data_IF_807575727759
#
_entry.id   IF_807575727759
#
_cell.length_a   1.000
_cell.length_b   1.000
_cell.length_c   1.000
_cell.angle_alpha   90.00
_cell.angle_beta   90.00
_cell.angle_gamma   90.00
#
_symmetry.space_group_name_H-M   'P 1'
#
loop_
_entity.id
_entity.type
_entity.pdbx_description
1 polymer ?
#
# COMPACT_ATOMS: atom_id res chain seq x y z
N UNK A 1 -2.78 33.50 -26.35
CA UNK A 1 -3.70 32.44 -24.63
C UNK A 1 -3.14 33.08 -23.81
N UNK A 2 -3.94 34.14 -23.05
CA UNK A 2 -3.35 34.47 -21.82
C UNK A 2 -4.03 34.07 -21.08
N UNK A 3 -2.93 33.00 -20.30
CA UNK A 3 -3.10 32.26 -19.31
C UNK A 3 -3.34 33.24 -18.02
N UNK A 4 -4.91 33.17 -17.25
CA UNK A 4 -5.17 33.46 -15.88
C UNK A 4 -4.03 33.38 -14.93
N UNK A 5 -3.23 34.52 -14.10
CA UNK A 5 -2.32 34.32 -13.08
C UNK A 5 -3.22 34.30 -11.79
N UNK A 6 -3.28 33.24 -11.00
CA UNK A 6 -3.89 33.33 -9.83
C UNK A 6 -3.89 34.61 -9.08
N UNK A 7 -4.99 34.39 -8.48
CA UNK A 7 -5.51 35.60 -7.37
C UNK A 7 -4.78 35.16 -6.11
N UNK A 8 -3.59 36.09 -5.61
CA UNK A 8 -3.32 36.53 -4.03
C UNK A 8 -4.41 36.28 -3.19
N UNK A 9 -4.44 35.37 -1.92
CA UNK A 9 -5.07 35.59 -1.34
C UNK A 9 -4.70 36.59 -0.15
N UNK A 10 -5.57 37.51 -0.13
CA UNK A 10 -4.89 38.33 1.16
C UNK A 10 -5.79 38.92 1.74
N UNK A 11 -6.63 37.63 2.68
CA UNK A 11 -7.41 37.67 3.59
C UNK A 11 -8.21 35.44 4.13
N UNK A 12 -7.12 35.34 4.93
CA UNK A 12 -7.65 33.89 5.51
C UNK A 12 -8.23 34.02 6.52
N UNK A 13 -9.53 34.31 6.10
CA UNK A 13 -10.66 34.54 7.51
C UNK A 13 -10.92 32.96 7.83
N UNK A 14 -10.39 32.68 8.48
CA UNK A 14 -10.50 31.11 9.35
C UNK A 14 -12.00 30.71 9.31
N UNK A 15 -12.54 29.54 8.83
CA UNK A 15 -13.90 29.11 8.70
C UNK A 15 -14.76 29.58 10.13
N UNK A 16 -14.17 29.00 11.32
CA UNK A 16 -14.48 29.42 12.87
C UNK A 16 -14.71 30.60 12.81
N UNK A 17 -14.01 32.19 12.65
CA UNK A 17 -14.43 33.18 12.89
C UNK A 17 -15.06 33.27 12.34
N UNK A 18 -16.16 32.94 11.04
CA UNK A 18 -17.59 33.15 10.36
C UNK A 18 -18.56 33.03 10.91
N UNK A 19 -18.50 31.35 11.85
CA UNK A 19 -19.58 31.14 12.67
C UNK A 19 -19.11 30.34 13.84
N UNK A 20 -19.19 31.09 14.92
CA UNK A 20 -19.36 30.19 16.79
C UNK A 20 -19.82 29.29 16.73
N UNK A 21 -20.87 28.22 16.43
CA UNK A 21 -21.29 27.27 16.83
C UNK A 21 -20.89 26.20 15.94
N UNK A 22 -19.85 26.32 14.96
CA UNK A 22 -19.11 25.48 13.99
C UNK A 22 -17.87 24.81 14.97
N UNK A 23 -17.55 26.25 15.45
CA UNK A 23 -16.03 26.34 16.28
C UNK A 23 -16.32 25.57 17.52
N UNK A 24 -17.42 25.65 18.32
CA UNK A 24 -18.17 24.66 19.47
C UNK A 24 -17.98 23.01 19.49
N UNK A 25 -18.42 23.21 18.05
CA UNK A 25 -18.36 21.76 17.65
C UNK A 25 -16.84 20.76 17.53
N UNK A 26 -15.96 21.62 16.77
CA UNK A 26 -15.02 21.40 17.00
C UNK A 26 -13.81 21.27 17.93
N UNK A 27 -14.16 22.24 18.47
CA UNK A 27 -13.41 22.19 20.27
C UNK A 27 -14.14 20.71 20.79
N UNK A 28 -15.13 20.56 20.92
CA UNK A 28 -15.85 19.63 21.77
C UNK A 28 -14.96 18.49 21.17
N UNK A 29 -15.02 18.23 20.09
CA UNK A 29 -15.22 16.71 18.93
C UNK A 29 -13.29 16.90 19.17
N UNK A 30 -12.48 17.72 18.72
CA UNK A 30 -10.84 17.44 18.84
C UNK A 30 -10.20 17.54 19.97
N UNK A 31 -11.03 18.01 21.01
CA UNK A 31 -10.45 17.59 22.19
C UNK A 31 -9.91 16.03 22.46
N UNK A 32 -10.87 14.88 21.90
CA UNK A 32 -10.00 13.53 21.48
C UNK A 32 -8.71 13.66 21.98
N UNK A 33 -8.26 14.83 20.58
CA UNK A 33 -6.82 14.90 20.59
C UNK A 33 -6.14 14.84 21.83
N UNK A 34 -6.66 15.80 23.01
CA UNK A 34 -6.09 15.99 24.38
C UNK A 34 -6.73 15.16 25.31
N UNK A 35 -7.26 14.13 25.32
CA UNK A 35 -7.80 13.34 25.89
C UNK A 35 -7.21 12.03 26.26
N UNK A 36 -7.92 11.66 27.41
CA UNK A 36 -7.07 10.28 27.43
C UNK A 36 -6.52 8.86 26.44
N UNK A 37 -7.50 9.13 25.28
CA UNK A 37 -7.67 8.05 24.28
C UNK A 37 -5.75 8.12 23.58
N UNK A 38 -5.31 9.45 23.90
CA UNK A 38 -4.30 9.38 23.25
C UNK A 38 -2.66 9.68 24.49
N UNK A 39 -3.26 9.65 25.71
CA UNK A 39 -2.35 10.29 26.89
C UNK A 39 -1.50 9.54 26.84
N UNK A 40 -0.94 8.05 26.66
CA UNK A 40 0.13 7.47 26.38
C UNK A 40 1.26 8.02 24.94
N UNK A 41 0.64 8.87 24.09
CA UNK A 41 1.37 9.61 23.06
C UNK A 41 1.86 11.06 23.61
N UNK A 42 1.32 11.31 24.38
CA UNK A 42 1.07 13.19 24.36
C UNK A 42 2.68 13.39 24.81
N UNK A 43 3.51 11.88 25.59
CA UNK A 43 4.83 12.18 25.96
C UNK A 43 5.75 12.17 24.79
N UNK A 44 5.18 11.65 23.62
CA UNK A 44 5.68 11.26 22.35
C UNK A 44 6.27 11.99 21.30
N UNK A 45 4.94 12.50 20.80
CA UNK A 45 4.25 13.58 19.87
C UNK A 45 3.61 14.73 20.74
N UNK A 46 3.77 16.03 20.57
CA UNK A 46 2.96 16.91 21.17
C UNK A 46 1.71 17.22 20.32
N UNK A 47 0.75 17.25 21.26
CA UNK A 47 -0.65 16.91 20.72
C UNK A 47 -1.32 18.78 20.20
N UNK A 48 -0.58 19.59 20.77
CA UNK A 48 -1.39 20.91 20.34
C UNK A 48 -1.00 21.41 19.01
N UNK A 49 -0.38 21.35 17.82
CA UNK A 49 -0.15 21.17 16.73
C UNK A 49 -1.41 20.50 15.96
N UNK A 50 -1.58 19.38 16.12
CA UNK A 50 -2.66 18.28 15.80
C UNK A 50 -4.47 18.86 16.22
N UNK A 51 -4.33 19.31 17.86
CA UNK A 51 -5.48 19.86 17.93
C UNK A 51 -5.58 21.35 17.09
N UNK A 52 -4.89 22.37 17.19
CA UNK A 52 -5.16 23.04 16.12
C UNK A 52 -5.54 22.89 14.87
N UNK A 53 -5.10 22.49 14.17
CA UNK A 53 -5.16 21.66 13.17
C UNK A 53 -6.62 21.08 12.88
N UNK A 54 -6.73 20.20 13.80
CA UNK A 54 -8.02 19.68 14.17
C UNK A 54 -9.16 20.62 13.98
N UNK A 55 -9.11 22.06 14.45
CA UNK A 55 -10.05 23.01 14.99
C UNK A 55 -10.01 23.33 13.40
N UNK A 56 -9.17 23.64 13.06
CA UNK A 56 -9.32 24.43 11.18
C UNK A 56 -10.11 23.18 10.48
N UNK A 57 -9.37 22.26 10.38
CA UNK A 57 -10.26 21.34 9.03
C UNK A 57 -11.93 21.00 9.35
N UNK A 58 -11.55 20.67 11.11
CA UNK A 58 -13.24 20.27 11.64
C UNK A 58 -14.07 21.81 10.97
N UNK A 59 -14.10 22.96 11.18
CA UNK A 59 -14.77 24.18 10.91
C UNK A 59 -15.45 24.33 9.79
N UNK A 60 -15.72 23.21 8.87
CA UNK A 60 -16.65 23.71 8.03
C UNK A 60 -18.11 23.00 8.57
N UNK A 61 -19.04 24.21 8.26
CA UNK A 61 -20.60 23.49 9.00
C UNK A 61 -21.28 22.89 8.11
N UNK A 62 -20.83 22.70 6.89
CA UNK A 62 -21.33 20.90 6.48
C UNK A 62 -21.12 20.03 7.09
N UNK A 63 -22.41 19.06 7.17
CA UNK A 63 -21.81 18.27 8.04
C UNK A 63 -21.23 17.19 7.38
N UNK A 64 -20.50 16.68 6.37
CA UNK A 64 -20.01 16.02 5.74
C UNK A 64 -18.74 16.16 5.80
N UNK A 65 -18.40 17.25 5.59
CA UNK A 65 -17.20 18.22 5.56
C UNK A 65 -16.97 18.74 6.90
N UNK A 66 -17.23 18.46 7.56
CA UNK A 66 -16.91 18.49 9.60
C UNK A 66 -16.46 17.28 10.14
N UNK A 67 -16.98 16.33 9.45
CA UNK A 67 -16.86 15.00 10.10
C UNK A 67 -15.79 14.71 9.20
N UNK A 68 -15.49 14.97 8.16
CA UNK A 68 -14.43 14.20 7.04
C UNK A 68 -12.95 14.87 7.99
N UNK A 69 -12.71 16.13 8.39
CA UNK A 69 -11.70 17.17 8.19
C UNK A 69 -11.06 16.55 9.90
N UNK A 70 -12.45 16.57 10.72
CA UNK A 70 -12.08 16.01 12.01
C UNK A 70 -11.34 14.49 11.91
N UNK A 71 -12.11 13.36 11.34
CA UNK A 71 -11.49 12.37 11.27
C UNK A 71 -10.17 12.36 10.85
N UNK A 72 -9.85 12.90 9.68
CA UNK A 72 -8.59 13.26 8.87
C UNK A 72 -7.32 13.80 10.05
N UNK A 73 -7.98 14.53 10.64
CA UNK A 73 -6.59 15.06 11.67
C UNK A 73 -6.23 14.37 12.67
N UNK A 74 -7.82 13.27 13.22
CA UNK A 74 -7.38 12.31 14.67
C UNK A 74 -6.48 11.39 13.76
N UNK A 75 -6.54 11.19 12.16
CA UNK A 75 -6.14 9.77 11.77
C UNK A 75 -4.57 10.41 11.88
N UNK A 76 -4.42 11.93 11.82
CA UNK A 76 -2.29 12.37 11.48
C UNK A 76 -2.24 11.70 12.63
N UNK A 77 -2.88 12.23 13.99
CA UNK A 77 -2.22 12.24 15.15
C UNK A 77 -2.10 11.13 15.59
N UNK A 78 -3.08 10.03 15.40
CA UNK A 78 -3.01 8.70 15.28
C UNK A 78 -1.54 7.74 14.49
N UNK A 79 -1.54 8.24 13.01
CA UNK A 79 -0.47 7.97 12.21
C UNK A 79 1.25 8.21 13.41
N UNK A 80 1.08 9.23 13.06
CA UNK A 80 2.62 10.09 14.54
C UNK A 80 2.71 9.31 15.24
N UNK A 81 1.48 8.83 16.37
CA UNK A 81 1.87 8.06 17.75
C UNK A 81 1.99 6.88 16.98
N UNK A 82 2.15 6.02 16.34
CA UNK A 82 2.34 4.56 15.71
C UNK A 82 3.78 4.69 15.10
N UNK A 83 3.96 5.79 14.70
CA UNK A 83 5.25 6.11 14.15
C UNK A 83 6.40 6.02 15.39
N UNK A 84 5.98 6.67 16.09
CA UNK A 84 6.90 6.81 17.89
C UNK A 84 6.77 5.29 18.92
N UNK A 85 5.79 4.73 18.32
CA UNK A 85 5.62 3.33 18.03
C UNK A 85 4.33 2.89 19.75
N UNK A 86 3.49 4.00 19.68
CA UNK A 86 2.28 3.75 20.25
C UNK A 86 1.44 3.32 19.15
N UNK A 87 0.25 2.28 19.52
CA UNK A 87 -0.88 1.98 19.07
C UNK A 87 -1.58 2.49 19.25
N UNK A 88 -2.72 3.38 18.56
CA UNK A 88 -3.82 4.07 19.51
C UNK A 88 -5.15 3.40 18.54
N UNK A 89 -6.07 2.58 19.21
CA UNK A 89 -7.47 2.45 19.14
C UNK A 89 -8.47 3.77 19.33
N UNK A 90 -8.79 4.51 18.27
CA UNK A 90 -9.15 6.20 18.95
C UNK A 90 -11.02 5.39 18.09
N UNK A 91 -11.02 5.12 16.72
CA UNK A 91 -12.45 4.93 16.57
C UNK A 91 -12.98 4.52 16.87
N UNK A 92 -14.84 4.12 16.77
CA UNK A 92 -15.60 3.25 17.61
C UNK A 92 -16.87 3.43 16.33
N UNK A 93 -17.69 2.39 16.61
CA UNK A 93 -18.98 2.68 15.64
C UNK A 93 -19.78 4.31 15.14
N UNK A 94 -19.61 4.92 16.73
CA UNK A 94 -20.18 6.44 16.10
C UNK A 94 -19.04 7.54 16.19
N UNK A 95 -17.90 7.00 16.27
CA UNK A 95 -16.72 8.01 15.96
C UNK A 95 -15.49 7.58 14.78
N UNK A 96 -16.24 8.25 13.36
CA UNK A 96 -14.81 8.16 13.08
C UNK A 96 -15.25 6.45 11.92
N UNK A 97 -16.24 5.96 11.77
CA UNK A 97 -16.52 4.32 11.71
C UNK A 97 -16.04 3.87 10.19
N UNK A 98 -15.28 2.97 10.27
CA UNK A 98 -14.40 2.17 9.04
C UNK A 98 -15.21 1.14 9.20
N UNK A 99 -15.43 0.55 7.60
CA UNK A 99 -15.85 -0.84 7.24
C UNK A 99 -15.41 -1.61 6.71
N UNK A 100 -14.36 -2.67 7.13
CA UNK A 100 -13.06 -3.60 6.64
C UNK A 100 -14.47 -4.84 6.35
N UNK A 101 -15.55 -4.89 7.04
CA UNK A 101 -16.41 -5.88 6.36
C UNK A 101 -16.85 -6.17 4.85
N UNK A 102 -16.89 -4.69 4.33
CA UNK A 102 -17.10 -4.81 2.85
C UNK A 102 -16.30 -5.61 1.86
N UNK A 103 -14.79 -5.91 2.71
CA UNK A 103 -14.04 -6.55 1.76
C UNK A 103 -13.82 -7.99 1.88
N UNK A 104 -14.94 -8.50 2.95
CA UNK A 104 -15.25 -9.83 3.04
C UNK A 104 -16.98 -10.08 2.13
N UNK A 105 -15.90 -11.52 1.76
CA UNK A 105 -17.39 -12.16 0.35
C UNK A 105 -18.40 -13.16 1.67
N UNK A 106 -19.65 -12.84 1.08
CA UNK A 106 -20.23 -13.80 1.80
C UNK A 106 -20.26 -15.08 2.87
N UNK A 107 -19.91 -14.87 4.35
CA UNK A 107 -19.22 -16.18 5.03
C UNK A 107 -18.07 -16.35 5.41
N UNK A 108 -17.08 -15.31 4.62
CA UNK A 108 -16.12 -14.74 5.23
C UNK A 108 -15.86 -14.04 6.63
N UNK A 109 -14.40 -13.60 7.20
CA UNK A 109 -14.31 -12.64 8.38
C UNK A 109 -13.05 -12.82 8.08
N UNK A 110 -12.20 -12.62 7.43
CA UNK A 110 -10.89 -12.21 6.51
C UNK A 110 -9.88 -11.03 6.90
N UNK A 111 -11.00 -9.88 6.69
CA UNK A 111 -10.51 -8.35 6.47
C UNK A 111 -10.86 -7.65 7.48
N UNK A 112 -10.28 -7.22 8.67
CA UNK A 112 -10.45 -6.54 9.63
C UNK A 112 -9.98 -4.95 9.87
N UNK A 113 -10.59 -3.97 11.09
CA UNK A 113 -9.82 -2.99 10.68
C UNK A 113 -8.38 -3.10 12.22
N UNK A 114 -7.57 -2.41 11.57
CA UNK A 114 -6.33 -3.00 12.40
C UNK A 114 -5.94 -1.07 12.42
N UNK A 115 -5.58 -0.61 13.78
CA UNK A 115 -5.28 1.04 14.09
C UNK A 115 -3.75 0.87 13.78
N UNK A 116 -2.82 0.04 13.62
CA UNK A 116 -1.33 0.35 13.67
C UNK A 116 -1.18 -1.03 12.52
N UNK A 117 -1.47 -1.50 11.08
CA UNK A 117 -1.77 -2.30 10.80
C UNK A 117 0.11 -3.06 10.57
N UNK A 118 -0.23 -4.51 10.42
CA UNK A 118 1.22 -5.50 9.92
C UNK A 118 0.52 -6.44 9.56
N UNK A 119 1.64 -6.56 8.42
CA UNK A 119 1.28 -7.91 7.60
C UNK A 119 2.23 -8.48 6.85
N UNK A 120 2.37 -9.84 6.53
CA UNK A 120 3.84 -10.02 5.87
C UNK A 120 2.80 -10.44 4.47
N UNK A 121 2.83 -9.81 3.62
CA UNK A 121 3.00 -9.82 1.95
C UNK A 121 4.03 -10.93 1.06
N UNK A 122 3.50 -11.25 -0.18
CA UNK A 122 4.20 -11.61 -0.83
C UNK A 122 5.72 -10.62 -1.23
N UNK A 123 6.47 -11.46 -2.07
CA UNK A 123 7.81 -11.50 -2.49
C UNK A 123 9.12 -10.32 -1.88
N UNK A 124 9.96 -10.02 -2.31
CA UNK A 124 11.21 -9.59 -1.44
C UNK A 124 11.74 -9.14 -0.19
N UNK A 125 10.70 -8.02 0.12
CA UNK A 125 10.25 -7.85 1.92
C UNK A 125 8.93 -8.26 2.34
N UNK A 126 8.68 -9.47 2.69
CA UNK A 126 7.35 -9.81 3.04
C UNK A 126 6.44 -9.72 4.55
N UNK A 127 7.50 -8.41 4.76
CA UNK A 127 6.96 -8.17 5.69
C UNK A 127 6.48 -6.11 5.46
N UNK A 128 5.19 -5.69 5.30
CA UNK A 128 5.10 -4.57 6.11
C UNK A 128 5.29 -4.31 7.03
N UNK A 129 6.18 -3.29 7.56
CA UNK A 129 6.47 -2.66 8.19
C UNK A 129 5.99 -1.19 9.02
N UNK A 130 5.45 -0.86 7.76
CA UNK A 130 4.50 0.63 7.81
C UNK A 130 3.14 0.36 9.09
N UNK A 131 3.25 1.27 9.88
CA UNK A 131 2.13 1.09 11.05
C UNK A 131 0.91 1.96 10.88
N UNK A 132 0.52 1.72 10.00
CA UNK A 132 -0.66 2.35 9.15
C UNK A 132 -1.84 1.76 9.22
N UNK A 133 -2.81 2.56 9.88
CA UNK A 133 -4.22 2.39 9.83
C UNK A 133 -4.72 1.75 8.52
N UNK A 134 -5.87 0.91 8.80
CA UNK A 134 -6.72 0.32 7.42
C UNK A 134 -7.21 -1.06 8.02
N UNK A 135 -7.90 -1.52 6.62
CA UNK A 135 -8.74 -2.60 7.14
C UNK A 135 -6.99 -3.56 6.09
N UNK A 136 -7.04 -4.70 7.34
CA UNK A 136 -5.70 -5.85 6.67
C UNK A 136 -6.39 -7.24 6.81
N UNK A 137 -6.03 -8.20 5.92
CA UNK A 137 -6.75 -9.37 6.23
C UNK A 137 -5.97 -10.27 7.24
N UNK A 138 -6.55 -10.98 7.68
CA UNK A 138 -5.53 -12.20 8.90
C UNK A 138 -5.65 -13.03 8.48
N UNK A 139 -4.78 -13.56 8.13
CA UNK A 139 -4.25 -14.74 7.40
C UNK A 139 -4.00 -15.83 8.04
N UNK A 140 -4.40 -16.94 7.66
CA UNK A 140 -4.48 -18.04 8.53
C UNK A 140 -2.98 -18.55 9.15
N UNK A 141 -2.55 -19.97 9.84
CA UNK A 141 -1.14 -19.90 9.99
C UNK A 141 -0.57 -20.66 8.72
N UNK A 142 -1.36 -21.55 7.99
CA UNK A 142 -0.94 -22.69 6.85
C UNK A 142 -0.59 -21.44 5.54
N UNK A 143 -1.13 -20.26 5.55
CA UNK A 143 -1.17 -19.25 4.42
C UNK A 143 -0.93 -17.76 4.87
N UNK A 144 -0.03 -17.64 5.83
CA UNK A 144 0.73 -16.35 6.58
C UNK A 144 0.89 -15.20 5.52
N UNK A 145 1.01 -14.95 4.18
CA UNK A 145 1.32 -14.24 3.59
C UNK A 145 0.11 -13.75 2.76
N UNK A 146 -0.11 -12.16 2.67
CA UNK A 146 -0.80 -11.61 1.89
C UNK A 146 -0.83 -11.64 0.00
N UNK A 147 -1.26 -12.50 -0.67
CA UNK A 147 -0.64 -11.95 -2.21
C UNK A 147 -1.80 -10.80 -2.35
N UNK A 148 -1.17 -9.17 -2.51
CA UNK A 148 -1.92 -8.24 -3.32
C UNK A 148 -2.16 -8.65 -4.55
N UNK A 149 -1.72 -8.86 -5.22
CA UNK A 149 -2.05 -9.44 -6.77
C UNK A 149 -3.52 -9.42 -6.72
N UNK A 150 -4.15 -11.25 -5.89
CA UNK A 150 -4.96 -11.70 -6.07
C UNK A 150 -6.18 -11.58 -5.06
N UNK A 151 -5.71 -10.58 -3.92
CA UNK A 151 -6.17 -10.55 -2.87
C UNK A 151 -6.83 -11.55 -1.50
N UNK A 152 -5.61 -12.31 -1.94
CA UNK A 152 -6.10 -13.85 -0.58
C UNK A 152 -4.63 -14.30 0.01
N UNK A 153 -5.15 -14.45 0.49
CA UNK A 153 -4.04 -15.30 1.56
C UNK A 153 -3.60 -16.42 1.38
N UNK A 154 -1.65 -16.54 1.20
CA UNK A 154 -1.40 -18.05 0.47
C UNK A 154 0.00 -18.14 1.45
N UNK A 155 0.49 -19.67 1.29
CA UNK A 155 1.60 -19.46 1.46
C UNK A 155 2.81 -18.81 0.40
N UNK A 156 4.12 -18.48 1.04
CA UNK A 156 5.11 -18.18 0.18
C UNK A 156 5.51 -18.72 -0.80
N UNK A 157 5.67 -20.01 -1.04
CA UNK A 157 5.76 -21.20 -2.30
C UNK A 157 5.16 -20.86 -3.46
N UNK A 158 3.79 -20.26 -2.88
CA UNK A 158 2.36 -19.50 -4.28
C UNK A 158 1.98 -18.68 -4.36
N UNK A 159 3.03 -17.50 -3.73
CA UNK A 159 2.64 -16.23 -4.06
C UNK A 159 2.89 -16.22 -5.58
N UNK A 160 1.77 -15.26 -6.14
CA UNK A 160 1.82 -15.09 -7.41
C UNK A 160 2.97 -13.20 -7.86
N UNK A 161 3.47 -13.35 -8.87
CA UNK A 161 3.91 -12.12 -9.06
C UNK A 161 3.88 -11.28 -10.23
N UNK A 162 4.03 -10.10 -9.91
CA UNK A 162 3.05 -8.79 -10.95
C UNK A 162 4.35 -8.66 -11.77
N UNK A 163 3.83 -8.78 -13.09
CA UNK A 163 4.87 -8.04 -14.51
C UNK A 163 4.19 -7.85 -15.65
N UNK A 164 4.63 -6.03 -15.75
CA UNK A 164 3.61 -5.50 -17.08
C UNK A 164 2.39 -5.75 -17.12
N UNK A 165 1.55 -5.29 -15.59
CA UNK A 165 0.26 -5.74 -15.61
C UNK A 165 -0.45 -7.40 -15.89
N UNK A 166 -0.05 -7.49 -16.11
CA UNK A 166 -0.23 -9.25 -15.63
C UNK A 166 0.34 -9.63 -14.47
N UNK A 167 -0.76 -10.84 -13.88
CA UNK A 167 0.10 -11.72 -12.78
C UNK A 167 0.45 -13.12 -13.16
N UNK A 168 1.21 -13.35 -12.39
CA UNK A 168 2.51 -14.65 -13.01
C UNK A 168 2.20 -15.74 -11.54
N UNK A 169 1.74 -16.82 -12.25
CA UNK A 169 1.39 -17.71 -11.20
C UNK A 169 2.68 -17.96 -10.53
N UNK A 170 2.96 -18.71 -9.09
CA UNK A 170 4.04 -19.37 -9.05
C UNK A 170 4.57 -20.53 -9.82
N UNK A 171 5.66 -20.52 -9.88
CA UNK A 171 6.59 -21.74 -10.77
C UNK A 171 6.11 -21.46 -11.67
N UNK A 172 5.71 -20.26 -12.37
CA UNK A 172 5.75 -19.78 -14.16
C UNK A 172 6.59 -19.55 -14.57
N UNK A 173 7.07 -19.16 -15.77
CA UNK A 173 8.72 -19.40 -16.59
C UNK A 173 7.78 -17.99 -17.77
N UNK A 174 8.30 -17.02 -17.36
CA UNK A 174 8.22 -16.05 -18.59
C UNK A 174 9.83 -15.26 -19.61
N UNK A 175 9.23 -15.23 -20.65
CA UNK A 175 10.80 -14.16 -21.61
C UNK A 175 10.61 -12.52 -21.41
N UNK A 176 11.61 -12.38 -20.83
CA UNK A 176 11.79 -11.20 -20.79
C UNK A 176 13.07 -10.28 -21.92
N UNK A 177 13.09 -9.89 -22.55
CA UNK A 177 14.63 -9.49 -23.27
C UNK A 177 15.82 -10.23 -23.22
N UNK A 178 15.64 -11.23 -23.79
CA UNK A 178 16.32 -12.40 -23.32
C UNK A 178 17.07 -12.91 -22.56
N UNK A 179 16.05 -12.93 -21.07
CA UNK A 179 15.87 -13.15 -20.13
C UNK A 179 14.88 -14.45 -19.82
N UNK A 180 15.17 -15.56 -18.86
CA UNK A 180 14.13 -16.27 -18.70
C UNK A 180 13.97 -15.88 -17.51
N UNK A 181 13.26 -15.35 -17.05
CA UNK A 181 12.20 -14.96 -15.28
C UNK A 181 11.24 -16.23 -14.84
N UNK A 182 11.32 -16.16 -13.80
CA UNK A 182 10.28 -17.15 -13.28
C UNK A 182 10.01 -16.69 -11.70
N UNK A 183 8.80 -16.42 -11.87
CA UNK A 183 7.70 -16.38 -10.28
C UNK A 183 8.06 -17.25 -9.02
N UNK A 184 9.01 -16.55 -8.46
CA UNK A 184 9.41 -17.30 -6.75
C UNK A 184 9.24 -17.09 -5.73
N UNK A 185 8.38 -16.75 -5.17
CA UNK A 185 7.95 -16.25 -3.55
C UNK A 185 7.56 -15.25 -3.64
N UNK A 186 6.91 -14.66 -4.67
CA UNK A 186 6.18 -13.20 -5.05
C UNK A 186 7.28 -12.69 -5.96
N UNK A 187 8.92 -12.99 -6.27
CA UNK A 187 9.40 -12.11 -6.57
C UNK A 187 9.92 -12.86 -8.12
N UNK A 188 9.77 -11.80 -9.56
CA UNK A 188 10.32 -12.49 -10.59
C UNK A 188 11.82 -12.37 -10.59
N UNK A 189 11.97 -13.36 -11.03
CA UNK A 189 13.90 -13.87 -10.76
C UNK A 189 14.93 -14.20 -12.16
N UNK A 190 14.84 -13.56 -12.63
CA UNK A 190 15.63 -13.45 -13.91
C UNK A 190 16.86 -13.87 -14.59
N UNK A 191 17.14 -14.44 -15.17
CA UNK A 191 18.82 -14.93 -15.77
C UNK A 191 18.43 -14.78 -17.06
N UNK A 192 19.59 -14.61 -18.06
CA UNK A 192 20.31 -14.42 -19.54
C UNK A 192 19.97 -15.84 -19.96
N UNK A 193 19.07 -16.13 -20.99
CA UNK A 193 18.64 -17.39 -22.22
C UNK A 193 20.12 -17.24 -22.77
N UNK A 194 21.34 -18.50 -21.97
CA UNK A 194 22.04 -19.29 -22.66
C UNK A 194 21.79 -19.87 -24.37
N UNK A 195 21.71 -18.67 -25.34
CA UNK A 195 21.82 -19.16 -26.49
C UNK A 195 22.95 -19.70 -26.92
N UNK A 196 22.81 -21.19 -27.06
CA UNK A 196 23.75 -21.95 -27.06
C UNK A 196 23.96 -21.75 -28.44
N UNK A 197 24.48 -21.32 -29.57
CA UNK A 197 24.75 -21.29 -31.00
C UNK A 197 25.89 -22.00 -31.26
N UNK A 198 25.02 -23.01 -31.61
CA UNK A 198 25.91 -24.57 -32.15
C UNK A 198 25.86 -23.96 -33.59
N UNK A 199 27.45 -23.46 -33.17
CA UNK A 199 28.44 -23.32 -34.58
C UNK A 199 28.43 -24.93 -34.96
N UNK A 200 27.63 -24.87 -35.91
CA UNK A 200 27.36 -26.65 -36.83
C UNK A 200 29.01 -26.06 -38.00
N UNK A 201 29.85 -26.35 -37.63
CA UNK A 201 31.38 -26.88 -38.43
C UNK A 201 30.72 -27.83 -39.42
N UNK A 202 30.42 -26.76 -40.42
CA UNK A 202 30.99 -27.81 -41.60
C UNK A 202 32.01 -28.25 -42.34
N UNK A 203 32.10 -29.39 -41.74
CA UNK A 203 33.19 -30.06 -42.57
C UNK A 203 33.28 -30.41 -43.88
N UNK A 204 34.09 -29.72 -44.74
CA UNK A 204 33.69 -29.73 -46.02
C UNK A 204 34.33 -31.27 -46.70
N UNK A 205 34.15 -32.18 -46.74
CA UNK A 205 34.83 -33.16 -47.13
C UNK A 205 35.39 -33.29 -48.64
N UNK A 206 36.91 -32.86 -49.05
CA UNK A 206 36.83 -32.84 -50.20
C UNK A 206 36.92 -34.46 -50.72
N UNK A 207 36.06 -34.29 -52.05
CA UNK A 207 36.64 -36.15 -52.74
C UNK A 207 37.44 -35.59 -53.78
N UNK A 208 38.68 -36.03 -53.54
CA UNK A 208 39.97 -36.56 -54.40
C UNK A 208 39.21 -37.37 -55.74
N UNK A 209 38.93 -36.99 -56.66
CA UNK A 209 38.53 -37.83 -58.38
C UNK A 209 40.16 -37.96 -58.63
N UNK A 210 40.56 -39.40 -59.24
CA UNK A 210 41.09 -39.88 -59.89
C UNK A 210 40.90 -40.58 -61.16
N UNK A 211 41.73 -39.82 -62.22
CA UNK A 211 41.28 -40.53 -63.40
C UNK A 211 42.06 -41.46 -63.55
N UNK A 212 40.82 -42.69 -64.48
CA UNK A 212 42.11 -44.07 -65.33
C UNK A 212 43.23 -43.80 -65.66
N UNK A 213 43.95 -44.54 -66.22
CA UNK A 213 44.74 -45.05 -67.30
C UNK A 213 44.25 -44.86 -68.90
N UNK A 214 44.70 -44.50 -69.70
CA UNK A 214 44.88 -44.76 -71.07
C UNK A 214 45.79 -45.91 -71.70
N UNK A 215 45.49 -47.04 -72.34
CA UNK A 215 46.33 -47.50 -73.36
C UNK A 215 47.06 -47.57 -74.36
#
# INVERSE_FOLDING_TARGET
TSGAACSDTVNETFPCQRHSYCFTWAERRCSIILGKTFEECHNKVDPRYYYDVCLQESCSCEFDGKFLGFCTAVAAYAEACSEEGVCIQWRTPDLCPVYCDYYNVPGECSWHYEPCGRIATCGKNNKFTGKLEGCYPRCPDDAPYFDENKMKCSSLQKCSCFYNETIIEANETMENCNNICVCLNGSLICHPTTTTTTSVSTTTASTTTVSPPTT
#
